data_IF_560517458702
#
_entry.id   IF_560517458702
#
_cell.length_a   1.000
_cell.length_b   1.000
_cell.length_c   1.000
_cell.angle_alpha   90.00
_cell.angle_beta   90.00
_cell.angle_gamma   90.00
#
_symmetry.space_group_name_H-M   'P 1'
#
loop_
_entity.id
_entity.type
_entity.pdbx_description
1 polymer ?
#
# COMPACT_ATOMS: atom_id res chain seq x y z
N UNK A 1 23.61 21.75 -7.37
CA UNK A 1 22.41 21.40 -6.33
C UNK A 1 21.51 20.76 -7.14
N UNK A 2 20.82 19.49 -6.94
CA UNK A 2 19.95 18.90 -7.84
C UNK A 2 18.13 19.41 -7.62
N UNK A 3 17.34 19.73 -8.36
CA UNK A 3 15.85 20.14 -8.14
C UNK A 3 15.35 19.10 -8.14
N UNK A 4 14.72 18.68 -7.01
CA UNK A 4 13.29 17.72 -7.19
C UNK A 4 12.75 17.06 -8.29
N UNK A 5 12.62 18.35 -9.41
CA UNK A 5 12.19 18.29 -11.07
C UNK A 5 12.86 16.96 -11.89
N UNK A 6 14.56 16.74 -11.21
CA UNK A 6 15.22 16.05 -12.45
C UNK A 6 15.15 14.64 -11.41
N UNK A 7 14.81 14.33 -10.06
CA UNK A 7 15.08 12.99 -9.99
C UNK A 7 13.56 12.59 -9.90
N UNK A 8 12.51 13.03 -10.26
CA UNK A 8 11.08 12.45 -10.11
C UNK A 8 10.36 12.57 -11.78
N UNK A 9 11.35 13.38 -12.57
CA UNK A 9 11.04 13.32 -13.82
C UNK A 9 9.85 14.40 -13.97
N UNK A 10 9.03 15.12 -13.40
CA UNK A 10 7.64 15.38 -13.14
C UNK A 10 7.00 15.95 -14.80
N UNK A 11 7.79 16.75 -15.15
CA UNK A 11 7.72 16.93 -16.15
C UNK A 11 7.59 16.54 -17.67
N UNK A 12 7.95 14.66 -17.69
CA UNK A 12 7.85 14.41 -18.53
C UNK A 12 7.15 13.39 -18.27
N UNK A 13 6.27 13.30 -17.29
CA UNK A 13 5.13 12.71 -16.75
C UNK A 13 3.78 13.32 -16.89
N UNK A 14 4.23 14.56 -17.75
CA UNK A 14 3.06 15.69 -17.14
C UNK A 14 2.23 15.51 -15.98
N UNK A 15 2.90 15.35 -14.99
CA UNK A 15 2.52 15.81 -13.73
C UNK A 15 2.40 16.76 -13.52
N UNK A 16 2.19 17.32 -11.70
CA UNK A 16 2.36 18.42 -11.37
C UNK A 16 2.32 18.39 -9.87
N UNK A 17 3.81 18.89 -9.98
CA UNK A 17 4.09 19.28 -7.98
C UNK A 17 2.50 18.98 -7.16
N UNK A 18 1.94 19.48 -7.23
CA UNK A 18 0.10 19.51 -6.47
C UNK A 18 -0.53 18.03 -6.62
N UNK A 19 -0.17 16.82 -7.86
CA UNK A 19 -0.82 16.20 -8.02
C UNK A 19 0.35 15.33 -7.33
N UNK A 20 1.54 14.95 -7.22
CA UNK A 20 2.41 14.02 -6.81
C UNK A 20 2.12 14.39 -5.39
N UNK A 21 1.91 15.48 -4.39
CA UNK A 21 1.65 15.62 -2.81
C UNK A 21 0.27 15.20 -2.33
N UNK A 22 -0.63 14.85 -3.79
CA UNK A 22 -2.09 14.26 -3.37
C UNK A 22 -1.72 12.63 -3.53
N UNK A 23 -1.40 12.40 -4.73
CA UNK A 23 -0.47 11.04 -4.45
C UNK A 23 0.45 10.73 -2.93
N UNK A 24 0.69 11.51 -2.33
CA UNK A 24 1.63 11.17 -1.22
C UNK A 24 0.52 10.75 0.07
N UNK A 25 -0.94 11.71 -0.03
CA UNK A 25 -1.78 11.50 0.92
C UNK A 25 -2.52 10.48 1.03
N UNK A 26 -2.85 9.96 -0.89
CA UNK A 26 -3.36 8.40 -0.66
C UNK A 26 -2.03 7.45 0.07
N UNK A 27 -0.76 7.78 -0.63
CA UNK A 27 0.04 6.62 0.71
C UNK A 27 -0.36 6.53 1.72
N UNK A 28 -0.36 7.75 2.08
CA UNK A 28 -0.14 8.00 3.91
C UNK A 28 -1.70 7.49 4.76
N UNK A 29 -3.28 7.42 3.77
CA UNK A 29 -4.12 7.39 3.90
C UNK A 29 -3.86 5.42 3.61
N UNK A 30 -3.38 4.77 3.13
CA UNK A 30 -3.18 3.41 2.80
C UNK A 30 -2.13 2.94 3.85
N UNK A 31 -1.16 3.49 3.84
CA UNK A 31 -0.05 3.51 4.82
C UNK A 31 -0.17 3.44 6.13
N UNK A 32 -1.53 3.97 6.74
CA UNK A 32 -2.30 3.75 7.98
C UNK A 32 -2.51 2.11 8.51
N UNK A 33 -3.19 1.57 7.74
CA UNK A 33 -3.49 0.14 7.98
C UNK A 33 -2.26 -0.39 8.63
N UNK A 34 -1.20 -0.45 7.71
CA UNK A 34 -0.21 -1.12 8.73
C UNK A 34 0.56 -0.71 9.90
N UNK A 35 -0.21 0.84 11.14
CA UNK A 35 0.29 0.84 12.01
C UNK A 35 -0.96 0.88 13.01
N UNK A 36 -2.30 0.59 12.38
CA UNK A 36 -3.54 0.97 12.84
C UNK A 36 -4.14 -0.65 13.45
N UNK A 37 -4.17 -1.61 12.13
CA UNK A 37 -4.36 -3.01 12.61
C UNK A 37 -3.28 -3.68 13.96
N UNK A 38 -2.15 -3.61 14.05
CA UNK A 38 -1.94 -4.58 14.99
C UNK A 38 -1.96 -3.34 16.33
N UNK A 39 -2.48 -1.82 16.14
CA UNK A 39 -2.42 -1.08 17.12
C UNK A 39 -3.81 -1.09 18.29
N UNK A 40 -5.38 -1.67 17.32
CA UNK A 40 -6.41 -2.45 17.60
C UNK A 40 -6.17 -3.71 17.97
N UNK A 41 -5.00 -4.35 17.81
CA UNK A 41 -5.35 -5.88 17.94
C UNK A 41 -4.28 -5.84 19.49
N UNK A 42 -3.29 -5.32 19.41
CA UNK A 42 -2.35 -5.18 20.68
C UNK A 42 -3.33 -4.56 21.68
N UNK A 43 -4.29 -4.11 21.53
CA UNK A 43 -5.31 -3.88 23.06
C UNK A 43 -5.60 -5.16 23.35
N UNK A 44 -5.31 -6.14 22.79
CA UNK A 44 -5.98 -7.99 23.41
C UNK A 44 -5.13 -8.49 24.03
N UNK A 45 -4.19 -7.60 24.34
CA UNK A 45 -2.88 -8.82 24.70
C UNK A 45 -1.63 -8.89 23.85
N UNK A 46 -1.60 -9.12 23.16
CA UNK A 46 -0.86 -9.60 21.53
C UNK A 46 0.17 -8.60 20.74
N UNK A 47 1.65 -9.09 20.99
CA UNK A 47 2.71 -8.14 20.37
C UNK A 47 2.44 -7.92 19.61
N UNK A 48 2.91 -7.07 19.23
CA UNK A 48 2.86 -5.41 18.29
C UNK A 48 3.21 -6.56 17.24
N UNK A 49 4.43 -7.06 17.36
CA UNK A 49 5.99 -7.23 16.56
C UNK A 49 4.92 -8.69 15.31
N UNK A 50 4.24 -9.37 16.23
CA UNK A 50 3.52 -10.75 15.70
C UNK A 50 2.45 -9.73 14.94
N UNK A 51 1.53 -9.32 15.28
CA UNK A 51 0.46 -8.59 14.54
C UNK A 51 0.83 -8.24 12.95
N UNK A 52 1.91 -7.50 13.22
CA UNK A 52 2.40 -6.62 11.90
C UNK A 52 2.85 -8.02 10.81
N UNK A 53 3.54 -9.20 11.38
CA UNK A 53 3.86 -9.99 10.67
C UNK A 53 2.51 -11.07 9.84
N UNK A 54 1.62 -11.17 11.02
CA UNK A 54 0.13 -11.73 10.83
C UNK A 54 -0.50 -11.03 9.52
N UNK A 55 -0.71 -9.80 9.63
CA UNK A 55 -1.26 -9.19 8.49
C UNK A 55 -0.44 -8.86 7.27
N UNK A 56 0.51 -9.18 7.61
CA UNK A 56 1.64 -8.83 5.81
C UNK A 56 1.86 -10.00 5.11
N UNK A 57 1.27 -11.44 6.29
CA UNK A 57 1.05 -12.58 5.72
C UNK A 57 -0.38 -12.89 5.34
N UNK A 58 -1.38 -12.34 6.07
CA UNK A 58 -2.81 -12.38 5.39
C UNK A 58 -2.83 -11.63 4.47
N UNK A 59 -2.30 -10.66 3.93
CA UNK A 59 -2.05 -9.60 2.84
C UNK A 59 -1.81 -10.17 1.22
N UNK A 60 -0.53 -10.99 2.03
CA UNK A 60 0.15 -11.52 0.89
C UNK A 60 -1.13 -12.90 0.19
N UNK A 61 -1.28 -13.98 1.14
CA UNK A 61 -1.99 -15.26 0.69
C UNK A 61 -3.88 -14.17 0.19
N UNK A 62 -4.27 -13.42 0.79
CA UNK A 62 -4.94 -12.82 -0.09
C UNK A 62 -5.08 -12.21 -1.27
N UNK A 63 -3.93 -11.28 -1.80
CA UNK A 63 -3.74 -11.34 -2.82
C UNK A 63 -3.40 -12.29 -3.60
N UNK A 64 -2.63 -13.60 -3.09
CA UNK A 64 -2.54 -14.78 -4.20
C UNK A 64 -3.75 -15.13 -4.12
N UNK A 65 -4.89 -15.34 -3.66
CA UNK A 65 -6.13 -15.99 -3.86
C UNK A 65 -6.84 -14.94 -4.93
N UNK A 66 -6.57 -13.88 -4.57
CA UNK A 66 -7.43 -12.75 -5.84
C UNK A 66 -6.52 -12.93 -6.65
N UNK A 67 -5.55 -12.83 -7.02
CA UNK A 67 -4.76 -12.82 -8.45
C UNK A 67 -5.13 -14.42 -9.31
N UNK A 68 -5.36 -15.51 -8.06
CA UNK A 68 -5.14 -16.87 -8.90
C UNK A 68 -6.93 -16.54 -9.31
N UNK A 69 -8.23 -16.45 -8.97
CA UNK A 69 -8.98 -16.08 -9.35
C UNK A 69 -9.60 -14.66 -10.43
N UNK A 70 -8.81 -13.83 -10.29
CA UNK A 70 -9.08 -12.73 -11.27
C UNK A 70 -8.13 -13.61 -12.32
N UNK A 71 -7.24 -14.61 -12.69
CA UNK A 71 -6.68 -15.10 -13.85
C UNK A 71 -8.02 -16.06 -14.50
N UNK A 72 -8.54 -16.80 -13.65
CA UNK A 72 -9.98 -17.53 -13.80
C UNK A 72 -11.29 -16.83 -14.21
N UNK A 73 -11.18 -15.60 -13.64
CA UNK A 73 -12.27 -14.58 -13.94
C UNK A 73 -12.48 -14.36 -15.97
N UNK A 74 -11.37 -13.61 -15.94
CA UNK A 74 -10.87 -13.34 -17.29
C UNK A 74 -11.37 -14.28 -18.45
N UNK A 75 -11.25 -15.62 -17.97
CA UNK A 75 -11.14 -16.22 -19.26
C UNK A 75 -12.42 -17.05 -19.28
N UNK A 76 -13.65 -16.74 -19.01
CA UNK A 76 -15.11 -17.06 -18.74
C UNK A 76 -15.96 -16.13 -19.85
N UNK A 77 -15.00 -14.32 -20.07
CA UNK A 77 -15.45 -13.39 -20.94
C UNK A 77 -15.27 -13.51 -22.26
#
# INVERSE_FOLDING_TARGET
MREPKDFFQITERNSTVWREVAGLTTFNAMSYILAVNPAILSATGMNIHSLIITTALASMIGTLIMALWSIRYLSVI
#
